data_IF_136020464710
#
_entry.id   IF_136020464710
#
_cell.length_a   1.000
_cell.length_b   1.000
_cell.length_c   1.000
_cell.angle_alpha   90.00
_cell.angle_beta   90.00
_cell.angle_gamma   90.00
#
_symmetry.space_group_name_H-M   'P 1'
#
loop_
_entity.id
_entity.type
_entity.pdbx_description
1 polymer ?
#
# COMPACT_ATOMS: atom_id res chain seq x y z
N UNK A 1 -6.61 21.88 20.64
CA UNK A 1 -6.80 20.90 19.24
C UNK A 1 -6.63 19.92 19.45
N UNK A 2 -7.96 19.05 18.93
CA UNK A 2 -7.48 17.32 19.32
C UNK A 2 -6.79 16.87 18.51
N UNK A 3 -6.22 15.87 18.59
CA UNK A 3 -5.38 14.58 18.01
C UNK A 3 -6.29 13.97 17.01
N UNK A 4 -5.61 14.08 15.51
CA UNK A 4 -6.41 13.48 14.53
C UNK A 4 -5.96 12.10 14.18
N UNK A 5 -4.50 11.96 14.07
CA UNK A 5 -3.88 10.29 13.85
C UNK A 5 -2.77 10.05 15.03
N UNK A 6 -2.43 9.10 14.97
CA UNK A 6 -1.38 8.14 15.45
C UNK A 6 -0.82 7.12 14.60
N UNK A 7 0.72 7.26 14.74
CA UNK A 7 1.50 6.31 13.99
C UNK A 7 1.80 5.45 14.88
N UNK A 8 1.24 4.08 14.42
CA UNK A 8 1.66 2.78 15.75
C UNK A 8 2.54 1.71 14.62
N UNK A 9 3.11 1.00 15.74
CA UNK A 9 3.67 -0.56 15.62
C UNK A 9 3.36 -1.90 16.31
N UNK A 10 2.77 -2.24 15.49
CA UNK A 10 2.31 -3.51 16.20
C UNK A 10 3.64 -5.21 15.98
N UNK A 11 3.97 -5.34 17.11
CA UNK A 11 4.44 -5.99 17.11
C UNK A 11 4.05 -8.00 17.05
N UNK A 12 3.99 -8.38 16.12
CA UNK A 12 3.60 -10.34 16.15
C UNK A 12 4.11 -10.78 16.96
N UNK A 13 5.07 -11.11 17.53
CA UNK A 13 5.61 -11.39 18.88
C UNK A 13 4.81 -11.26 20.22
N UNK A 14 5.03 -10.15 20.58
CA UNK A 14 3.87 -9.57 21.88
C UNK A 14 2.66 -9.87 21.66
N UNK A 15 2.33 -9.13 20.64
CA UNK A 15 0.70 -9.13 19.84
C UNK A 15 0.51 -7.84 20.64
N UNK A 16 1.40 -6.47 20.68
CA UNK A 16 1.23 -5.57 21.23
C UNK A 16 1.18 -4.55 20.31
N UNK A 17 1.22 -3.49 20.07
CA UNK A 17 0.90 -1.89 19.39
C UNK A 17 1.29 -1.17 20.76
N UNK A 18 2.67 -0.09 20.23
CA UNK A 18 3.37 1.14 20.97
C UNK A 18 3.34 2.15 19.39
N UNK A 19 2.51 2.83 20.17
CA UNK A 19 2.35 4.57 19.45
C UNK A 19 4.10 5.17 19.17
N UNK A 20 4.49 5.44 18.06
CA UNK A 20 5.38 6.22 17.67
C UNK A 20 5.55 7.27 17.05
N UNK A 21 4.44 7.76 17.01
CA UNK A 21 4.71 9.28 17.16
C UNK A 21 2.31 9.77 16.89
N UNK A 22 2.42 10.90 16.84
CA UNK A 22 0.95 11.29 17.50
C UNK A 22 1.36 12.75 16.82
N UNK A 23 0.00 13.19 16.08
CA UNK A 23 -0.71 14.29 15.54
C UNK A 23 -1.92 14.86 15.43
N UNK A 24 -1.55 16.14 15.32
CA UNK A 24 -2.99 16.95 14.75
C UNK A 24 -3.31 16.54 13.16
N UNK A 25 -2.75 16.64 12.80
CA UNK A 25 -2.34 16.17 11.11
C UNK A 25 -3.19 14.42 10.80
N UNK A 26 -3.21 14.31 9.76
CA UNK A 26 -3.47 13.02 9.32
C UNK A 26 -2.92 12.57 8.51
N UNK A 27 -1.69 11.57 9.46
CA UNK A 27 -1.11 11.17 8.95
C UNK A 27 -1.48 9.63 8.32
N UNK A 28 -0.76 9.40 7.53
CA UNK A 28 -0.93 8.04 6.25
C UNK A 28 -0.52 7.23 5.89
N UNK A 29 -0.34 6.04 5.64
CA UNK A 29 0.18 5.15 5.15
C UNK A 29 1.26 4.63 5.52
N UNK A 30 1.86 4.23 6.59
CA UNK A 30 3.31 4.10 6.60
C UNK A 30 4.03 3.22 6.55
N UNK A 31 5.13 3.75 5.56
CA UNK A 31 5.95 2.60 5.14
C UNK A 31 7.41 2.35 5.42
N UNK A 32 8.02 1.35 5.51
CA UNK A 32 9.51 1.33 6.48
C UNK A 32 10.22 1.18 5.29
N UNK A 33 11.62 1.96 5.99
CA UNK A 33 12.50 2.15 5.64
C UNK A 33 13.31 0.44 5.45
N UNK A 34 14.16 0.39 4.52
CA UNK A 34 14.86 -1.17 4.33
C UNK A 34 15.52 -1.44 5.52
N UNK A 35 16.17 0.04 5.97
CA UNK A 35 16.66 -0.54 7.17
C UNK A 35 16.17 -0.36 8.72
N UNK A 36 15.02 -0.71 8.74
CA UNK A 36 13.73 -0.51 9.77
C UNK A 36 13.84 0.93 10.74
N UNK A 37 15.12 1.74 10.53
CA UNK A 37 15.13 2.80 11.23
C UNK A 37 14.24 3.83 10.93
N UNK A 38 12.92 4.04 9.96
CA UNK A 38 12.25 4.97 10.08
C UNK A 38 11.17 4.82 9.39
N UNK A 39 10.16 5.48 9.19
CA UNK A 39 8.62 5.11 8.27
C UNK A 39 8.72 6.29 7.45
N UNK A 40 8.42 5.99 6.24
CA UNK A 40 7.80 7.02 5.19
C UNK A 40 6.21 6.86 5.03
N UNK A 41 5.83 8.50 5.17
CA UNK A 41 4.60 9.14 5.68
C UNK A 41 3.90 9.82 4.72
N UNK A 42 2.57 10.05 4.43
CA UNK A 42 1.69 10.98 3.84
C UNK A 42 1.51 11.55 4.56
N UNK A 43 0.92 13.10 4.36
CA UNK A 43 0.18 14.12 4.88
C UNK A 43 0.26 15.20 4.29
N UNK A 44 -1.38 15.42 3.98
CA UNK A 44 -1.91 16.91 3.58
C UNK A 44 -1.35 17.16 2.18
N UNK A 45 -0.78 16.07 1.29
CA UNK A 45 -0.42 16.00 -0.19
C UNK A 45 1.49 15.67 -0.11
N UNK A 46 2.30 16.18 1.28
CA UNK A 46 3.58 15.34 1.27
C UNK A 46 3.61 14.72 1.64
N UNK A 47 5.14 14.23 1.54
CA UNK A 47 5.79 12.82 2.03
C UNK A 47 6.73 13.13 2.98
N UNK A 48 6.84 12.38 3.70
CA UNK A 48 7.51 13.19 5.45
C UNK A 48 8.55 11.67 5.69
N UNK A 49 9.46 12.17 5.94
CA UNK A 49 10.40 10.30 6.83
C UNK A 49 10.77 10.81 8.18
N UNK A 50 9.89 9.73 9.16
CA UNK A 50 9.67 9.77 10.70
C UNK A 50 11.00 8.64 10.85
N UNK A 51 11.70 9.35 11.74
CA UNK A 51 12.94 8.61 12.09
C UNK A 51 12.05 7.97 13.52
N UNK A 52 12.18 6.46 13.93
CA UNK A 52 11.95 5.90 15.34
C UNK A 52 12.37 6.71 16.44
N UNK A 53 11.01 7.27 17.02
CA UNK A 53 11.64 8.47 18.29
C UNK A 53 11.89 9.72 17.78
N UNK A 54 12.01 10.07 16.39
CA UNK A 54 12.09 11.91 16.06
C UNK A 54 10.30 12.25 15.45
N UNK A 55 10.83 13.35 15.07
CA UNK A 55 9.92 13.25 14.72
C UNK A 55 9.64 13.89 12.62
N UNK A 56 8.11 13.89 12.32
CA UNK A 56 8.51 13.78 10.63
C UNK A 56 9.29 15.03 10.48
N UNK A 57 10.13 15.00 9.31
CA UNK A 57 10.63 15.74 8.10
C UNK A 57 10.11 15.66 7.06
N UNK A 58 9.64 16.31 6.51
CA UNK A 58 9.48 16.57 4.48
C UNK A 58 10.48 16.12 3.87
N UNK A 59 10.16 14.99 3.08
CA UNK A 59 10.87 14.90 1.52
C UNK A 59 10.70 16.48 1.02
N UNK A 60 11.91 16.32 0.49
CA UNK A 60 11.92 17.85 -1.11
C UNK A 60 11.09 16.45 -1.87
N UNK A 61 10.17 16.79 -2.96
CA UNK A 61 9.48 16.15 -3.89
C UNK A 61 9.39 16.83 -5.07
N UNK A 62 10.14 17.96 -5.03
CA UNK A 62 10.13 18.64 -6.06
C UNK A 62 8.52 19.42 -6.33
N UNK A 63 8.36 19.34 -7.65
CA UNK A 63 6.80 19.62 -7.79
C UNK A 63 5.34 19.21 -7.44
N UNK A 64 5.80 17.50 -6.58
CA UNK A 64 4.88 16.92 -6.88
C UNK A 64 4.54 16.75 -5.29
N UNK A 65 3.73 17.92 -4.96
CA UNK A 65 2.86 18.79 -3.66
C UNK A 65 1.22 18.05 -3.64
N UNK A 66 0.97 17.30 -4.13
CA UNK A 66 -0.43 16.97 -4.26
C UNK A 66 -0.61 15.15 -4.04
N UNK A 67 0.91 14.93 -3.52
CA UNK A 67 0.52 12.89 -3.28
C UNK A 67 -0.72 12.76 -2.33
N UNK A 68 -1.19 11.17 -3.22
CA UNK A 68 -1.74 10.93 -1.95
C UNK A 68 -1.43 10.08 -1.00
N UNK A 69 -1.61 8.99 -0.72
CA UNK A 69 -1.01 7.89 0.24
C UNK A 69 -0.53 6.73 -0.70
N UNK A 70 -0.40 6.75 -1.92
CA UNK A 70 0.29 5.75 -1.99
C UNK A 70 2.08 6.00 -2.80
N UNK A 71 2.49 5.55 -1.80
CA UNK A 71 3.97 5.41 -2.20
C UNK A 71 4.68 4.50 -1.08
N UNK A 72 6.15 4.36 -1.74
CA UNK A 72 7.11 3.14 -0.97
C UNK A 72 8.93 3.37 -1.65
N UNK A 73 9.24 2.58 -0.91
CA UNK A 73 10.93 2.87 -1.47
C UNK A 73 11.39 2.10 -2.07
N UNK A 74 12.09 1.70 -3.15
CA UNK A 74 13.18 1.07 -3.59
C UNK A 74 13.93 -0.39 -2.21
N UNK A 75 13.86 -1.39 -2.67
CA UNK A 75 14.90 -2.40 -1.91
C UNK A 75 16.22 -1.72 -1.12
N UNK A 76 16.49 -1.23 -1.96
CA UNK A 76 17.81 -0.05 -2.21
C UNK A 76 17.70 1.12 -0.95
N UNK A 77 16.76 1.62 -1.10
CA UNK A 77 16.21 2.78 -0.14
C UNK A 77 16.51 3.64 -0.80
N UNK A 78 16.78 4.26 -1.71
CA UNK A 78 17.25 5.51 -2.79
C UNK A 78 16.74 5.89 -3.41
N UNK A 79 15.60 5.12 -4.53
CA UNK A 79 14.48 5.75 -4.65
C UNK A 79 12.84 5.74 -3.75
N UNK A 80 12.40 6.54 -3.91
CA UNK A 80 11.02 6.82 -3.88
C UNK A 80 9.93 7.12 -4.61
N UNK A 81 8.87 6.13 -4.52
CA UNK A 81 7.99 6.28 -5.46
C UNK A 81 6.71 6.59 -5.06
N UNK A 82 5.93 7.74 -5.60
CA UNK A 82 4.72 8.39 -5.08
C UNK A 82 3.94 8.69 -6.12
N UNK A 83 3.07 8.85 -5.80
CA UNK A 83 1.23 8.82 -6.61
C UNK A 83 1.21 10.46 -6.99
N UNK A 84 1.11 11.51 -7.65
CA UNK A 84 1.00 12.72 -7.43
C UNK A 84 0.08 13.15 -8.64
N UNK A 85 -0.57 14.41 -8.75
CA UNK A 85 -1.87 14.85 -9.14
C UNK A 85 -1.54 16.05 -9.96
N UNK A 86 -0.02 16.73 -9.65
CA UNK A 86 0.17 17.95 -10.05
C UNK A 86 -0.03 18.60 -11.45
N UNK A 87 0.72 18.05 -12.18
CA UNK A 87 1.20 17.89 -13.87
C UNK A 87 -0.04 17.98 -14.44
N UNK A 88 -0.70 16.97 -14.35
CA UNK A 88 -2.26 16.64 -15.23
C UNK A 88 -3.50 16.34 -14.68
N UNK A 89 -3.55 16.84 -13.10
CA UNK A 89 -4.85 16.73 -12.35
C UNK A 89 -5.44 15.60 -12.39
N UNK A 90 -4.49 14.54 -12.39
CA UNK A 90 -5.24 13.09 -12.76
C UNK A 90 -3.89 12.23 -11.90
N UNK A 91 -4.24 11.42 -11.17
CA UNK A 91 -2.71 10.68 -10.76
C UNK A 91 -1.71 9.76 -11.57
N UNK A 92 -0.53 9.74 -10.98
CA UNK A 92 0.30 9.78 -11.98
C UNK A 92 1.48 8.97 -10.85
N UNK A 93 2.02 7.58 -11.55
CA UNK A 93 3.54 7.65 -10.77
C UNK A 93 4.46 8.25 -10.84
N UNK A 94 5.18 8.55 -10.27
CA UNK A 94 6.70 9.12 -10.27
C UNK A 94 7.71 8.74 -9.35
N UNK A 95 8.88 8.59 -9.78
CA UNK A 95 10.37 8.08 -9.30
C UNK A 95 11.48 9.10 -8.68
N UNK A 96 11.18 9.60 -7.62
CA UNK A 96 12.28 10.60 -6.97
C UNK A 96 13.71 10.13 -5.59
N UNK A 97 14.62 10.75 -6.44
CA UNK A 97 15.95 10.04 -5.07
C UNK A 97 15.21 11.05 -3.71
N UNK A 98 15.10 9.78 -2.55
CA UNK A 98 14.93 9.75 -1.40
C UNK A 98 15.72 11.07 -0.42
N UNK A 99 16.58 11.39 -1.22
CA UNK A 99 18.14 12.81 -0.65
C UNK A 99 16.87 13.93 -1.17
N UNK A 100 15.92 13.50 -2.16
CA UNK A 100 15.06 14.98 -2.55
C UNK A 100 15.52 15.42 -3.79
N UNK A 101 14.33 15.98 -5.00
CA UNK A 101 14.98 16.37 -6.11
C UNK A 101 13.82 16.49 -7.19
N UNK A 102 13.82 16.33 -8.23
CA UNK A 102 12.68 16.69 -9.93
C UNK A 102 12.18 15.04 -9.60
N UNK A 103 10.81 14.69 -9.62
CA UNK A 103 10.07 13.68 -9.82
C UNK A 103 10.65 13.26 -11.79
N UNK A 104 10.88 12.09 -11.48
CA UNK A 104 10.85 11.37 -12.80
C UNK A 104 9.62 10.34 -13.11
N UNK A 105 9.15 11.09 -14.07
CA UNK A 105 7.89 10.05 -15.09
C UNK A 105 8.06 9.13 -14.83
N UNK A 106 6.99 7.78 -14.17
CA UNK A 106 7.12 6.28 -14.23
C UNK A 106 5.69 5.67 -15.36
N UNK A 107 4.54 6.07 -14.92
CA UNK A 107 3.56 5.32 -15.76
C UNK A 107 3.17 6.15 -16.58
N UNK A 108 2.51 5.31 -17.53
CA UNK A 108 2.34 6.09 -19.34
C UNK A 108 1.05 6.64 -19.26
N UNK A 109 0.27 5.72 -18.73
CA UNK A 109 -1.30 6.13 -18.73
C UNK A 109 -1.79 7.07 -17.32
N UNK A 110 -2.36 7.89 -17.63
CA UNK A 110 -3.37 8.15 -16.37
C UNK A 110 -4.84 7.83 -16.51
N UNK A 111 -5.56 7.74 -14.87
CA UNK A 111 -4.83 7.55 -13.81
C UNK A 111 -4.10 6.27 -13.07
N UNK A 112 -3.11 6.22 -12.61
CA UNK A 112 -1.95 5.21 -11.99
C UNK A 112 -1.87 5.69 -10.98
N UNK A 113 -1.79 4.65 -9.67
CA UNK A 113 -1.97 4.67 -8.46
C UNK A 113 -0.89 3.59 -7.95
N UNK A 114 0.28 4.09 -7.51
CA UNK A 114 1.53 2.70 -6.91
C UNK A 114 1.01 1.90 -5.48
N UNK A 115 1.20 0.78 -5.79
CA UNK A 115 0.86 -0.05 -4.43
C UNK A 115 2.05 -0.83 -3.91
N UNK A 116 3.20 -1.10 -5.24
CA UNK A 116 4.49 -2.27 -4.84
C UNK A 116 5.93 -2.37 -5.39
N UNK A 117 6.72 -2.82 -5.30
CA UNK A 117 7.93 -2.66 -5.38
C UNK A 117 8.49 -4.14 -5.57
N UNK A 118 8.90 -4.80 -6.55
CA UNK A 118 9.40 -6.08 -6.46
C UNK A 118 11.11 -6.24 -5.56
N UNK A 119 11.20 -7.68 -4.53
CA UNK A 119 11.84 -7.31 -3.83
C UNK A 119 13.66 -7.31 -5.00
N UNK A 120 13.69 -7.14 -6.09
CA UNK A 120 15.02 -7.22 -6.66
C UNK A 120 14.93 -5.64 -7.56
N UNK A 121 13.46 -4.99 -6.86
CA UNK A 121 13.53 -3.51 -7.39
C UNK A 121 13.23 -2.68 -9.00
N UNK A 122 13.47 -4.06 -9.57
CA UNK A 122 13.41 -4.18 -11.22
C UNK A 122 11.86 -3.84 -11.60
N UNK A 123 10.94 -3.81 -10.79
CA UNK A 123 9.73 -3.99 -10.81
C UNK A 123 8.27 -3.37 -10.18
N UNK A 124 7.60 -2.36 -10.30
CA UNK A 124 6.34 -2.43 -9.75
C UNK A 124 4.99 -2.71 -9.88
N UNK A 125 4.22 -2.90 -9.51
CA UNK A 125 2.66 -2.83 -9.14
C UNK A 125 1.77 -2.12 -8.66
N UNK A 126 0.85 -1.43 -10.13
CA UNK A 126 -0.03 -0.26 -9.31
C UNK A 126 -1.71 -0.96 -9.83
N UNK A 127 -2.37 0.11 -9.43
CA UNK A 127 -3.78 0.25 -10.25
C UNK A 127 -3.51 0.89 -11.27
N UNK A 128 -4.38 1.05 -12.06
CA UNK A 128 -3.99 2.14 -13.37
C UNK A 128 -5.65 1.76 -14.29
N UNK A 129 -5.82 2.71 -14.83
CA UNK A 129 -6.28 2.85 -16.14
C UNK A 129 -5.91 2.12 -17.67
N UNK A 130 -6.15 1.10 -17.92
CA UNK A 130 -5.61 0.57 -19.00
C UNK A 130 -6.10 0.69 -20.40
N UNK A 131 -8.00 0.33 -20.36
CA UNK A 131 -8.68 0.86 -21.29
C UNK A 131 -9.91 1.79 -20.65
N UNK A 132 -10.02 2.07 -21.92
CA UNK A 132 -11.14 3.41 -21.75
C UNK A 132 -12.14 3.49 -19.92
N UNK A 133 -11.62 4.28 -19.09
CA UNK A 133 -12.04 4.43 -17.50
C UNK A 133 -12.04 2.96 -16.93
N UNK A 134 -11.51 1.98 -17.15
CA UNK A 134 -11.36 0.63 -16.48
C UNK A 134 -9.98 0.81 -15.89
N UNK A 135 -10.32 0.31 -14.34
CA UNK A 135 -9.13 0.36 -13.80
C UNK A 135 -8.69 -1.65 -13.80
N UNK A 136 -7.40 -1.29 -13.49
CA UNK A 136 -6.93 -2.38 -13.86
C UNK A 136 -5.31 -2.97 -12.58
N UNK A 137 -5.18 -4.09 -12.38
CA UNK A 137 -4.04 -4.33 -11.63
C UNK A 137 -2.79 -4.76 -12.93
N UNK A 138 -1.90 -3.67 -13.20
CA UNK A 138 -0.76 -3.28 -13.90
C UNK A 138 0.82 -3.61 -12.92
N UNK A 139 1.29 -3.83 -14.13
CA UNK A 139 3.28 -4.22 -13.81
C UNK A 139 3.78 -3.53 -14.86
N UNK A 140 4.82 -2.94 -14.58
CA UNK A 140 5.88 -2.23 -15.60
C UNK A 140 7.59 -2.48 -14.60
N UNK A 141 8.19 -2.39 -15.44
CA UNK A 141 9.67 -1.57 -15.24
C UNK A 141 9.41 -0.58 -14.22
N UNK A 142 10.81 -0.74 -13.14
CA UNK A 142 11.02 0.74 -12.33
C UNK A 142 11.18 2.12 -13.26
N UNK A 143 11.41 1.86 -14.58
CA UNK A 143 11.72 2.92 -15.76
C UNK A 143 10.18 3.09 -16.20
N UNK A 144 9.36 2.77 -16.45
CA UNK A 144 8.53 2.64 -17.01
C UNK A 144 7.94 1.73 -18.11
N UNK A 145 9.16 0.83 -18.61
CA UNK A 145 9.25 -0.18 -19.52
C UNK A 145 8.38 -0.91 -19.22
N UNK A 146 7.95 -2.44 -20.68
CA UNK A 146 7.68 -3.24 -20.20
C UNK A 146 6.15 -3.41 -19.30
N UNK A 147 5.57 -2.03 -19.78
CA UNK A 147 4.05 -2.04 -19.16
C UNK A 147 2.91 -3.06 -19.58
N UNK A 148 2.23 -3.74 -18.47
CA UNK A 148 1.21 -4.53 -19.15
C UNK A 148 0.17 -4.59 -17.99
N UNK A 149 -0.96 -4.76 -18.38
CA UNK A 149 -1.89 -4.88 -17.41
C UNK A 149 -2.06 -6.49 -17.44
N UNK A 150 -2.58 -6.83 -16.29
CA UNK A 150 -2.64 -8.54 -15.75
C UNK A 150 -3.82 -8.67 -15.46
N UNK A 151 -4.79 -7.95 -15.05
CA UNK A 151 -6.29 -8.12 -14.47
C UNK A 151 -7.04 -6.83 -14.73
N UNK A 152 -7.63 -6.62 -15.77
CA UNK A 152 -8.58 -6.01 -16.09
C UNK A 152 -10.49 -6.60 -16.02
N UNK A 153 -11.41 -5.58 -16.21
CA UNK A 153 -12.89 -6.37 -15.95
C UNK A 153 -13.05 -7.20 -15.05
N UNK A 154 -14.27 -7.65 -15.13
CA UNK A 154 -15.18 -7.98 -13.94
C UNK A 154 -14.91 -7.53 -12.52
N UNK A 155 -15.46 -6.31 -12.42
CA UNK A 155 -15.39 -5.74 -11.29
C UNK A 155 -14.05 -4.69 -11.16
N UNK A 156 -14.19 -4.34 -9.72
CA UNK A 156 -12.97 -3.21 -8.88
C UNK A 156 -11.85 -4.39 -8.95
N UNK A 157 -10.73 -3.17 -8.75
CA UNK A 157 -9.45 -4.23 -8.66
C UNK A 157 -8.31 -3.21 -8.02
N UNK A 158 -7.81 -3.17 -6.82
CA UNK A 158 -7.12 -2.46 -6.61
C UNK A 158 -5.71 -3.35 -4.97
N UNK A 159 -4.96 -2.18 -5.00
CA UNK A 159 -3.77 -2.59 -3.81
C UNK A 159 -2.90 -3.73 -4.07
N UNK A 160 -2.29 -3.28 -5.59
CA UNK A 160 -1.33 -4.81 -5.55
C UNK A 160 -0.11 -4.89 -5.35
N UNK A 161 0.11 -5.74 -4.64
CA UNK A 161 1.71 -5.75 -3.87
C UNK A 161 2.06 -7.47 -4.21
N UNK A 162 3.61 -7.36 -4.50
CA UNK A 162 4.16 -8.23 -4.99
C UNK A 162 4.03 -9.76 -3.64
N UNK A 163 4.54 -10.87 -3.74
CA UNK A 163 4.95 -11.63 -2.57
C UNK A 163 6.81 -11.89 -2.39
N UNK A 164 6.72 -12.22 -1.29
CA UNK A 164 8.17 -11.86 -1.08
C UNK A 164 9.50 -12.44 -2.56
N UNK A 165 8.76 -13.77 -2.62
CA UNK A 165 9.94 -13.98 -3.87
C UNK A 165 9.61 -13.52 -5.14
N UNK A 166 8.73 -12.94 -5.24
CA UNK A 166 8.25 -12.15 -6.44
C UNK A 166 7.36 -12.87 -7.77
N UNK A 167 6.98 -14.15 -7.05
CA UNK A 167 6.45 -15.02 -8.11
C UNK A 167 4.82 -14.62 -8.53
N UNK A 168 4.05 -14.14 -7.33
CA UNK A 168 2.83 -13.82 -7.40
C UNK A 168 2.90 -12.23 -7.29
N UNK A 169 1.40 -11.80 -7.08
CA UNK A 169 0.70 -10.29 -7.47
C UNK A 169 -0.55 -10.34 -6.53
N UNK A 170 -0.24 -10.28 -5.29
CA UNK A 170 -2.02 -10.17 -4.67
C UNK A 170 -2.66 -8.97 -4.69
N UNK A 171 -3.93 -8.66 -4.47
CA UNK A 171 -4.53 -7.90 -5.01
C UNK A 171 -5.99 -8.31 -4.28
N UNK A 172 -6.56 -7.20 -4.20
CA UNK A 172 -8.08 -7.00 -4.12
C UNK A 172 -8.64 -6.96 -5.18
N UNK A 173 -9.97 -8.17 -5.13
CA UNK A 173 -10.75 -7.88 -6.58
C UNK A 173 -12.63 -8.17 -5.69
N UNK A 174 -13.48 -7.15 -6.80
CA UNK A 174 -14.72 -7.80 -6.69
C UNK A 174 -15.50 -8.56 -7.33
N UNK A 175 -14.90 -8.99 -8.41
CA UNK A 175 -14.83 -10.08 -9.14
C UNK A 175 -15.96 -11.41 -8.71
N UNK A 176 -15.92 -11.53 -7.46
CA UNK A 176 -16.73 -12.46 -6.59
C UNK A 176 -17.77 -12.35 -6.15
N UNK A 177 -18.31 -10.88 -6.55
CA UNK A 177 -19.82 -10.05 -5.99
C UNK A 177 -19.35 -9.15 -4.43
N UNK A 178 -18.12 -9.82 -3.55
CA UNK A 178 -17.81 -9.01 -2.81
C UNK A 178 -16.09 -8.78 -2.78
N UNK A 179 -16.24 -8.00 -2.16
CA UNK A 179 -14.65 -7.42 -2.52
C UNK A 179 -13.66 -8.07 -1.17
N UNK A 180 -12.70 -8.64 -1.82
CA UNK A 180 -11.61 -10.09 -1.75
C UNK A 180 -10.57 -10.44 -2.15
N UNK A 181 -9.94 -11.04 -1.72
CA UNK A 181 -8.34 -10.62 -1.73
C UNK A 181 -8.15 -12.17 -2.77
N UNK A 182 -7.05 -11.95 -3.73
CA UNK A 182 -6.62 -12.31 -4.91
C UNK A 182 -5.51 -12.72 -4.85
N UNK A 183 -4.82 -13.50 -5.48
CA UNK A 183 -3.38 -13.60 -6.32
C UNK A 183 -3.32 -14.13 -7.83
N UNK A 184 -2.41 -13.41 -8.44
CA UNK A 184 -2.28 -13.64 -9.79
C UNK A 184 -0.73 -14.38 -10.15
N UNK A 185 -0.03 -15.13 -10.92
CA UNK A 185 1.29 -15.16 -11.25
C UNK A 185 2.02 -13.51 -11.80
N UNK A 186 2.76 -13.77 -11.65
CA UNK A 186 3.55 -12.14 -12.49
C UNK A 186 3.23 -12.18 -13.84
N UNK A 187 3.23 -13.68 -14.81
CA UNK A 187 3.03 -13.74 -15.98
C UNK A 187 1.08 -13.72 -16.03
N UNK A 188 0.57 -13.30 -15.25
CA UNK A 188 -0.63 -12.94 -15.44
C UNK A 188 -1.46 -14.94 -15.69
N UNK A 189 -1.17 -15.68 -15.41
CA UNK A 189 -1.33 -16.77 -15.08
C UNK A 189 -2.01 -17.68 -13.38
N UNK A 190 -2.71 -18.29 -13.40
CA UNK A 190 -2.85 -18.56 -12.34
C UNK A 190 -3.80 -18.24 -10.72
N UNK A 191 -4.86 -17.48 -11.18
CA UNK A 191 -5.18 -16.49 -10.62
C UNK A 191 -6.40 -17.54 -9.50
N UNK A 192 -5.96 -16.65 -9.11
CA UNK A 192 -6.40 -17.22 -7.07
C UNK A 192 -7.06 -17.08 -6.09
N UNK A 193 -8.23 -17.62 -5.67
CA UNK A 193 -9.06 -16.48 -4.53
C UNK A 193 -8.56 -16.73 -3.92
N UNK A 194 -8.39 -15.82 -2.59
CA UNK A 194 -7.08 -16.35 -1.20
C UNK A 194 -8.13 -15.93 -0.10
N UNK A 195 -9.35 -14.97 -0.28
CA UNK A 195 -10.18 -14.81 0.92
C UNK A 195 -11.79 -15.35 0.60
N UNK A 196 -12.47 -15.51 1.48
CA UNK A 196 -13.80 -15.73 1.41
C UNK A 196 -14.54 -15.47 2.77
N UNK A 197 -14.27 -14.09 2.97
CA UNK A 197 -14.67 -13.82 4.15
C UNK A 197 -15.92 -12.76 4.02
N UNK A 198 -16.58 -12.81 5.09
CA UNK A 198 -18.33 -12.02 5.41
C UNK A 198 -17.62 -10.36 5.20
N UNK A 199 -16.52 -9.95 5.26
CA UNK A 199 -16.02 -8.59 5.33
C UNK A 199 -15.70 -8.00 3.85
N UNK A 200 -15.66 -6.77 3.44
CA UNK A 200 -15.14 -6.28 2.42
C UNK A 200 -13.60 -6.24 2.60
N UNK A 201 -12.51 -7.09 1.93
CA UNK A 201 -11.20 -7.32 2.07
C UNK A 201 -10.41 -6.37 1.70
N UNK A 202 -9.02 -5.61 1.94
CA UNK A 202 -8.23 -4.40 0.79
C UNK A 202 -7.06 -4.29 0.85
N UNK A 203 -6.46 -4.06 0.60
CA UNK A 203 -4.90 -4.08 0.48
C UNK A 203 -3.81 -4.87 1.25
N UNK A 204 -3.87 -6.36 0.29
CA UNK A 204 -3.26 -7.27 0.33
C UNK A 204 -1.47 -7.32 0.51
N UNK A 205 -1.05 -7.04 2.10
CA UNK A 205 0.44 -6.94 2.01
C UNK A 205 1.23 -8.11 2.44
N UNK A 206 1.98 -9.46 1.40
CA UNK A 206 2.97 -10.40 1.92
C UNK A 206 3.97 -9.42 3.08
N UNK A 207 4.22 -10.56 3.92
CA UNK A 207 5.06 -9.96 4.90
C UNK A 207 6.64 -10.42 3.60
N UNK A 208 7.90 -9.56 4.28
CA UNK A 208 9.27 -10.38 3.78
C UNK A 208 9.65 -11.23 3.80
N UNK A 209 9.59 -11.91 4.87
CA UNK A 209 9.86 -13.28 5.11
C UNK A 209 8.91 -14.60 4.42
N UNK A 210 7.87 -14.05 3.51
CA UNK A 210 6.82 -14.93 2.72
C UNK A 210 5.66 -16.00 3.99
N UNK A 211 6.10 -15.87 4.88
CA UNK A 211 4.93 -16.12 5.76
C UNK A 211 3.03 -15.88 5.91
N UNK A 212 3.58 -14.45 6.11
CA UNK A 212 1.92 -14.13 6.15
C UNK A 212 1.58 -12.99 4.71
N UNK A 213 0.52 -12.63 5.28
CA UNK A 213 0.09 -11.71 4.64
C UNK A 213 -1.18 -11.33 5.11
N UNK A 214 -0.83 -9.61 5.34
CA UNK A 214 -1.84 -8.81 6.50
C UNK A 214 -2.45 -8.00 5.29
N UNK A 215 -3.91 -7.15 5.77
CA UNK A 215 -4.77 -7.14 5.10
C UNK A 215 -5.42 -5.99 5.77
N UNK A 216 -6.44 -4.92 5.19
CA UNK A 216 -7.38 -4.39 5.61
C UNK A 216 -8.93 -4.34 5.46
N UNK A 217 -9.70 -5.10 6.29
CA UNK A 217 -11.44 -5.72 6.42
C UNK A 217 -12.00 -4.42 6.76
N UNK A 218 -13.30 -4.05 5.99
CA UNK A 218 -14.15 -3.07 6.27
C UNK A 218 -15.21 -3.86 6.44
N UNK A 219 -16.56 -3.36 6.89
CA UNK A 219 -18.04 -4.14 7.17
C UNK A 219 -18.36 -4.40 5.65
N UNK A 220 -19.10 -5.65 5.55
CA UNK A 220 -19.49 -5.36 4.13
C UNK A 220 -20.44 -4.55 3.48
N UNK A 221 -20.85 -3.52 4.31
CA UNK A 221 -21.94 -2.83 4.01
C UNK A 221 -21.53 -1.41 3.00
N UNK A 222 -19.97 -1.22 3.51
CA UNK A 222 -18.68 -0.63 2.86
C UNK A 222 -18.91 -1.02 1.12
N UNK A 223 -19.43 -1.84 0.63
CA UNK A 223 -19.39 -2.69 -1.19
C UNK A 223 -18.15 -2.46 -1.58
N UNK A 224 -18.07 -1.63 -2.67
CA UNK A 224 -16.54 -1.66 -3.40
C UNK A 224 -15.82 -0.66 -3.18
N UNK A 225 -15.94 -0.26 -1.86
CA UNK A 225 -15.21 1.07 -1.98
C UNK A 225 -14.55 1.33 -0.59
N UNK A 226 -13.15 2.16 -0.22
CA UNK A 226 -12.68 2.04 0.59
C UNK A 226 -12.34 3.21 1.07
N UNK A 227 -13.46 4.06 2.01
CA UNK A 227 -13.15 5.39 2.47
C UNK A 227 -12.52 5.07 3.51
N UNK A 228 -12.22 6.46 4.23
CA UNK A 228 -11.41 6.92 5.73
C UNK A 228 -12.92 6.99 6.45
N UNK A 229 -12.39 7.09 7.85
CA UNK A 229 -13.31 7.50 9.18
C UNK A 229 -14.36 6.31 9.21
N UNK A 230 -13.76 5.33 9.25
CA UNK A 230 -14.46 3.74 9.07
C UNK A 230 -13.71 3.23 10.31
N UNK A 231 -14.51 2.58 11.19
CA UNK A 231 -14.02 1.05 12.03
C UNK A 231 -13.48 -0.35 11.17
N UNK A 232 -12.61 0.02 11.25
CA UNK A 232 -12.02 -1.40 10.07
C UNK A 232 -11.05 -2.42 11.07
N UNK A 233 -10.53 -3.79 10.14
CA UNK A 233 -10.03 -4.61 10.97
C UNK A 233 -8.76 -4.95 10.29
N UNK A 234 -7.71 -4.83 11.08
CA UNK A 234 -6.20 -5.24 10.44
C UNK A 234 -6.18 -7.13 10.67
N UNK A 235 -6.27 -7.80 9.63
CA UNK A 235 -5.93 -9.11 9.75
C UNK A 235 -5.26 -9.91 8.82
N UNK A 236 -4.54 -11.20 9.50
CA UNK A 236 -3.61 -12.20 8.91
C UNK A 236 -4.23 -13.12 8.54
N UNK A 237 -3.25 -13.65 7.56
CA UNK A 237 -3.20 -15.31 7.47
C UNK A 237 -1.97 -15.62 7.14
N UNK A 238 -1.81 -17.18 7.25
CA UNK A 238 0.01 -17.60 6.21
C UNK A 238 -0.61 -17.39 4.81
N UNK A 239 0.55 -17.24 4.26
CA UNK A 239 0.52 -16.40 2.74
C UNK A 239 0.13 -17.85 1.67
N UNK A 240 0.12 -19.01 1.98
CA UNK A 240 -0.13 -20.25 0.94
C UNK A 240 -1.73 -20.39 1.63
N UNK A 241 -2.44 -19.40 2.29
CA UNK A 241 -4.00 -19.14 2.61
C UNK A 241 -4.36 -20.27 4.08
N UNK A 242 -5.40 -20.15 4.10
CA UNK A 242 -6.30 -20.51 5.82
C UNK A 242 -6.48 -20.08 6.00
N UNK A 243 -7.06 -20.15 7.64
CA UNK A 243 -7.60 -19.26 8.56
C UNK A 243 -7.05 -18.25 8.70
N UNK A 244 -7.55 -16.78 8.83
CA UNK A 244 -7.71 -15.36 8.47
C UNK A 244 -8.42 -15.39 10.04
N UNK A 245 -7.11 -14.74 11.04
CA UNK A 245 -7.12 -13.94 11.94
C UNK A 245 -7.71 -12.37 12.53
N UNK A 246 -8.15 -12.53 13.03
CA UNK A 246 -8.39 -10.55 13.47
C UNK A 246 -7.34 -10.34 14.64
N UNK A 247 -6.69 -9.49 13.89
CA UNK A 247 -5.27 -8.95 15.14
C UNK A 247 -6.02 -7.95 15.73
N UNK A 248 -6.95 -6.64 15.43
CA UNK A 248 -7.89 -6.22 16.33
C UNK A 248 -8.48 -4.76 15.53
N UNK A 249 -9.75 -3.99 15.84
CA UNK A 249 -9.91 -3.50 15.69
C UNK A 249 -9.86 -1.99 16.02
N UNK A 250 -9.73 -0.92 14.84
CA UNK A 250 -9.34 0.56 15.04
C UNK A 250 -10.36 1.34 14.30
N UNK A 251 -10.51 2.89 14.25
CA UNK A 251 -10.84 3.14 13.00
C UNK A 251 -9.76 4.45 12.77
N UNK A 252 -10.22 3.89 11.31
CA UNK A 252 -8.79 4.62 10.68
C UNK A 252 -9.97 4.32 8.84
N UNK A 253 -9.05 3.37 8.09
CA UNK A 253 -9.38 3.58 6.75
C UNK A 253 -8.11 3.24 5.94
N UNK A 254 -8.68 3.60 4.82
CA UNK A 254 -7.47 3.58 3.36
C UNK A 254 -6.63 3.76 4.09
N UNK A 255 -6.07 5.13 4.46
CA UNK A 255 -4.35 5.43 4.80
C UNK A 255 -4.27 5.04 6.23
N UNK A 256 -4.81 4.20 6.56
CA UNK A 256 -4.36 3.07 8.02
C UNK A 256 -3.25 2.07 7.77
N UNK A 257 -3.35 1.59 6.34
CA UNK A 257 -2.63 0.44 5.58
C UNK A 257 -2.55 0.67 4.21
N UNK A 258 -2.27 1.77 3.21
CA UNK A 258 -2.64 0.79 1.79
C UNK A 258 -1.29 0.79 0.94
N UNK A 259 -0.36 1.23 1.75
CA UNK A 259 1.31 0.66 1.12
C UNK A 259 1.96 -0.53 1.76
N UNK A 260 2.91 -1.36 1.17
CA UNK A 260 3.22 -2.30 1.78
C UNK A 260 4.14 -1.69 3.32
N UNK A 261 3.41 -2.06 4.23
CA UNK A 261 4.04 -1.96 5.76
C UNK A 261 4.65 -2.76 6.66
N UNK A 262 5.25 -3.44 6.48
CA UNK A 262 5.79 -4.55 7.36
C UNK A 262 7.50 -3.95 7.31
N UNK A 263 7.78 -4.42 8.65
CA UNK A 263 9.15 -3.97 8.87
C UNK A 263 10.24 -5.28 8.11
N UNK A 264 11.01 -4.78 7.90
CA UNK A 264 11.88 -5.90 7.24
C UNK A 264 12.25 -7.51 7.33
N UNK A 265 12.30 -7.41 8.84
CA UNK A 265 12.67 -8.52 9.33
C UNK A 265 10.98 -9.17 8.89
N UNK A 266 10.04 -8.96 8.95
CA UNK A 266 8.31 -9.78 9.30
C UNK A 266 7.88 -9.91 10.06
N UNK A 267 8.61 -8.90 11.47
CA UNK A 267 8.05 -9.54 12.92
C UNK A 267 6.85 -8.46 13.41
N UNK A 268 7.37 -6.97 12.35
CA UNK A 268 6.46 -6.40 13.33
C UNK A 268 5.78 -5.15 11.46
N UNK A 269 4.60 -4.67 12.21
CA UNK A 269 3.87 -3.80 10.65
C UNK A 269 3.95 -2.57 11.55
N UNK A 270 3.83 -1.55 10.36
CA UNK A 270 3.18 -0.18 10.96
C UNK A 270 2.03 0.15 10.20
N UNK A 271 1.26 0.63 11.46
CA UNK A 271 -0.57 1.15 10.76
C UNK A 271 -0.50 2.67 11.60
N UNK A 272 -1.65 3.30 10.93
CA UNK A 272 -1.72 4.49 11.23
C UNK A 272 -3.41 4.78 12.13
N UNK A 273 -3.70 5.01 13.34
CA UNK A 273 -5.00 5.28 14.04
C UNK A 273 -5.71 6.23 13.64
N UNK A 274 -6.99 6.82 13.32
CA UNK A 274 -7.45 7.93 13.22
C UNK A 274 -8.53 8.09 14.49
N UNK A 275 -8.32 9.73 15.09
CA UNK A 275 -9.51 10.30 16.17
C UNK A 275 -10.39 10.94 15.98
#
# INVERSE_FOLDING_TARGET
MSLRSSVEIYDLQSRQSHVVFQGQELWESPHFTPDGAALILNSEGRIYRLSLGGKPQVIDTGFAVRCNNDHGLTPDGQTLLITDKVEYDRACIYAVPLSGGTPLRVSAHLASYYHGVSADGAWITYTGIHQKDVFGICISRIDGSDERALIVGNGVHDGPDFSSDCAWIWFNSSRSGQMQLWRVRRDGRDLQRMSDSPYADWFPHPSPDGRHVLWLSYDASVGHDHPRDQTVRLRLMPAEGGEAETLFELFGGQGTMNVPNWAPDGRAFAYVRYF
#
